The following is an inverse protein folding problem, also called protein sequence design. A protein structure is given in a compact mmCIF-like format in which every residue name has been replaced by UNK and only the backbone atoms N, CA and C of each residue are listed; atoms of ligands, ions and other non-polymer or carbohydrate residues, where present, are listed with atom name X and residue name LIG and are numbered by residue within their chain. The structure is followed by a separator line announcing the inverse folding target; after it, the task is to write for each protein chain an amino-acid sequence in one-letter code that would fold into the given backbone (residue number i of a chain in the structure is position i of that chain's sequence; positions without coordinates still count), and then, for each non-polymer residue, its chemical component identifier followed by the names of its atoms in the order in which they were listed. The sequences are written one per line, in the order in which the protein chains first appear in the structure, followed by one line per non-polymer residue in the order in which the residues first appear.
data_IF_910467529579
#
_entry.id   IF_910467529579
#
_cell.length_a   1.000
_cell.length_b   1.000
_cell.length_c   1.000
_cell.angle_alpha   90.00
_cell.angle_beta   90.00
_cell.angle_gamma   90.00
#
_symmetry.space_group_name_H-M   'P 1'
#
loop_
_entity.id
_entity.type
_entity.pdbx_description
1 polymer ?
#
# COMPACT_ATOMS: atom_id res chain seq x y z
N UNK A 1 3.32 1.12 -8.04
CA UNK A 1 2.02 0.84 -7.52
C UNK A 1 1.50 -0.44 -7.34
N UNK A 2 1.56 -1.51 -8.52
CA UNK A 2 1.21 -2.87 -8.51
C UNK A 2 2.00 -3.18 -7.46
N UNK A 3 3.44 -3.29 -7.10
CA UNK A 3 4.31 -4.03 -6.60
C UNK A 3 3.72 -4.07 -4.90
N UNK A 4 3.77 -2.56 -4.36
CA UNK A 4 3.52 -2.77 -3.34
C UNK A 4 2.01 -3.09 -2.50
N UNK A 5 0.91 -3.31 -3.75
CA UNK A 5 -0.05 -3.94 -3.51
C UNK A 5 -0.07 -5.56 -3.59
N UNK A 6 0.84 -5.92 -3.95
CA UNK A 6 1.96 -7.25 -3.62
C UNK A 6 2.76 -7.65 -2.77
N UNK A 7 2.83 -6.90 -2.25
CA UNK A 7 3.87 -7.02 -0.73
C UNK A 7 2.87 -6.83 0.48
N UNK A 8 1.53 -6.36 0.46
CA UNK A 8 0.57 -6.46 1.49
C UNK A 8 0.44 -7.98 2.47
N UNK A 9 0.12 -8.17 3.63
CA UNK A 9 0.11 -9.91 3.89
C UNK A 9 -0.80 -10.55 3.41
N UNK A 10 -0.38 -11.64 3.05
CA UNK A 10 -1.62 -13.22 2.69
C UNK A 10 -2.31 -13.70 3.51
N UNK A 11 -1.86 -13.08 4.85
CA UNK A 11 -2.36 -14.05 5.89
C UNK A 11 -2.16 -13.15 7.53
N UNK A 12 -2.69 -13.64 8.41
CA UNK A 12 -2.53 -12.98 9.48
C UNK A 12 -2.86 -11.55 9.66
N UNK A 13 -3.28 -10.18 11.07
CA UNK A 13 -4.12 -9.51 11.36
C UNK A 13 -4.44 -8.44 9.97
N UNK A 14 -3.39 -8.09 9.24
CA UNK A 14 -3.74 -7.39 8.42
C UNK A 14 -4.62 -7.75 7.17
N UNK A 15 -4.57 -9.45 7.05
CA UNK A 15 -5.24 -9.91 5.79
C UNK A 15 -7.01 -10.13 6.62
N UNK A 16 -7.20 -10.46 7.81
CA UNK A 16 -8.51 -10.35 8.66
C UNK A 16 -8.96 -8.93 8.79
N UNK A 17 -8.45 -8.05 8.52
CA UNK A 17 -8.46 -6.47 8.67
C UNK A 17 -9.12 -5.95 7.57
N UNK A 18 -8.13 -6.50 6.12
CA UNK A 18 -8.67 -6.54 4.99
C UNK A 18 -9.91 -7.39 4.25
N UNK A 19 -10.16 -8.27 4.80
CA UNK A 19 -11.42 -9.16 4.76
C UNK A 19 -12.76 -8.21 5.11
N UNK A 20 -12.50 -7.43 6.12
CA UNK A 20 -13.66 -6.97 7.01
C UNK A 20 -13.43 -5.66 6.67
N UNK A 21 -12.27 -5.11 6.18
CA UNK A 21 -13.09 -3.62 4.72
C UNK A 21 -13.42 -3.81 3.81
N UNK A 22 -13.39 -5.02 3.01
CA UNK A 22 -13.65 -5.12 1.57
C UNK A 22 -14.10 -6.49 2.17
N UNK A 23 -15.94 -6.11 2.62
CA UNK A 23 -16.99 -7.90 2.69
C UNK A 23 -17.69 -7.53 1.49
N UNK A 24 -17.14 -7.14 0.04
CA UNK A 24 -17.62 -7.21 -1.22
C UNK A 24 -16.48 -8.70 -2.06
N UNK A 25 -15.47 -8.34 -1.21
CA UNK A 25 -14.30 -9.04 -2.48
C UNK A 25 -14.18 -10.29 -1.41
N UNK A 26 -14.20 -11.40 -2.35
CA UNK A 26 -14.15 -12.72 -1.49
C UNK A 26 -12.18 -12.67 -1.64
N UNK A 27 -12.30 -14.29 -0.62
CA UNK A 27 -10.93 -14.09 -0.13
C UNK A 27 -9.91 -14.60 -0.74
N UNK A 28 -10.16 -14.74 -2.12
CA UNK A 28 -9.47 -15.56 -2.62
C UNK A 28 -8.74 -13.98 -3.92
N UNK A 29 -9.54 -13.36 -4.47
CA UNK A 29 -9.69 -11.42 -4.96
C UNK A 29 -8.67 -11.15 -3.71
N UNK A 30 -8.96 -10.93 -2.77
CA UNK A 30 -8.08 -10.45 -1.71
C UNK A 30 -6.69 -11.28 -1.30
N UNK A 31 -6.56 -12.18 -1.01
CA UNK A 31 -5.18 -13.08 -1.45
C UNK A 31 -4.32 -12.70 -2.99
N UNK A 32 -5.31 -12.99 -3.81
CA UNK A 32 -4.63 -12.55 -5.29
C UNK A 32 -4.00 -11.13 -5.14
N UNK A 33 -4.75 -10.48 -4.56
CA UNK A 33 -4.83 -8.46 -4.33
C UNK A 33 -5.10 -8.08 -5.81
N UNK A 34 -6.49 -8.84 -6.03
CA UNK A 34 -7.09 -8.12 -7.30
C UNK A 34 -8.19 -7.12 -6.33
N UNK A 35 -7.48 -5.87 -6.56
CA UNK A 35 -8.11 -4.78 -6.24
C UNK A 35 -8.50 -3.39 -7.60
N UNK A 36 -9.76 -2.89 -7.44
CA UNK A 36 -10.29 -1.88 -8.64
C UNK A 36 -9.37 -0.55 -7.98
N UNK A 37 -9.74 0.12 -9.36
CA UNK A 37 -8.57 1.81 -8.80
C UNK A 37 -9.86 2.12 -7.54
N UNK A 38 -10.85 2.04 -7.27
CA UNK A 38 -11.70 2.62 -5.98
C UNK A 38 -11.26 2.29 -4.78
N UNK A 39 -10.98 0.71 -5.27
CA UNK A 39 -10.17 -0.31 -3.28
C UNK A 39 -9.26 0.21 -3.46
N UNK A 40 -8.06 0.22 -4.46
CA UNK A 40 -7.20 0.93 -3.81
C UNK A 40 -7.03 2.14 -3.35
N UNK A 41 -7.64 3.24 -3.72
CA UNK A 41 -8.20 4.57 -2.89
C UNK A 41 -8.35 4.44 -2.00
N UNK A 42 -9.02 3.47 -1.87
CA UNK A 42 -9.70 3.24 0.02
C UNK A 42 -8.94 2.87 0.58
N UNK A 43 -7.66 1.85 0.27
CA UNK A 43 -6.68 1.53 0.96
C UNK A 43 -5.42 2.16 1.41
N UNK A 44 -5.36 3.48 0.54
CA UNK A 44 -4.22 4.82 0.59
C UNK A 44 -5.18 5.36 1.74
N UNK A 45 -6.28 5.88 2.00
CA UNK A 45 -7.20 6.75 2.66
C UNK A 45 -7.13 5.95 4.12
N UNK A 46 -7.21 4.48 4.47
CA UNK A 46 -7.24 4.19 5.68
C UNK A 46 -5.95 3.83 6.16
N UNK A 47 -5.92 4.93 7.03
CA UNK A 47 -4.84 5.08 8.61
C UNK A 47 -4.74 3.75 9.33
N UNK A 48 -5.89 3.04 9.69
CA UNK A 48 -5.97 1.70 10.57
C UNK A 48 -4.81 0.53 9.85
N UNK A 49 -5.16 0.87 8.73
CA UNK A 49 -4.63 -0.56 8.00
C UNK A 49 -2.96 -0.51 7.71
N UNK A 50 -2.01 0.09 8.59
CA UNK A 50 -0.80 0.45 8.65
C UNK A 50 -0.85 0.07 10.55
N UNK A 51 -1.92 0.40 11.12
CA UNK A 51 -2.01 -0.41 12.35
C UNK A 51 -2.12 -2.08 12.54
N UNK A 52 -2.66 -2.88 11.57
CA UNK A 52 -2.78 -4.36 11.57
C UNK A 52 -1.57 -5.08 11.32
N UNK A 53 -0.10 -4.51 10.61
CA UNK A 53 0.84 -4.50 9.94
C UNK A 53 1.81 -4.98 10.55
N UNK A 54 2.35 -5.80 10.73
CA UNK A 54 3.79 -6.03 11.14
C UNK A 54 4.91 -4.86 11.12
N UNK A 55 5.75 -4.53 12.48
CA UNK A 55 6.71 -3.24 12.16
C UNK A 55 7.07 -2.79 10.82
N UNK A 56 7.89 -3.94 9.89
CA UNK A 56 8.37 -4.13 8.49
C UNK A 56 7.87 -3.37 7.63
N UNK A 57 6.52 -4.30 7.63
CA UNK A 57 5.51 -4.34 6.65
C UNK A 57 4.75 -2.46 6.89
N UNK A 58 4.41 -2.28 8.07
CA UNK A 58 3.74 -1.28 8.35
C UNK A 58 4.87 0.54 7.70
N UNK A 59 6.50 0.28 8.35
CA UNK A 59 7.65 1.09 7.45
C UNK A 59 7.43 1.08 5.62
N UNK A 60 7.25 0.19 4.93
CA UNK A 60 6.87 0.33 3.90
C UNK A 60 6.35 -0.11 3.32
N UNK A 61 4.58 0.41 3.93
CA UNK A 61 3.21 0.49 3.44
C UNK A 61 3.13 2.24 3.90
N UNK A 62 3.92 2.85 4.69
CA UNK A 62 4.10 4.07 5.03
C UNK A 62 4.70 4.81 4.13
N UNK A 63 5.71 4.09 3.75
CA UNK A 63 6.87 4.53 2.72
C UNK A 63 5.89 4.85 1.47
N UNK A 64 5.07 3.72 0.78
CA UNK A 64 4.50 3.85 -0.30
C UNK A 64 2.95 5.13 0.15
N UNK A 65 2.89 4.99 0.85
CA UNK A 65 1.40 6.07 0.77
C UNK A 65 2.38 7.45 0.52
N UNK A 66 3.41 7.71 1.29
CA UNK A 66 4.23 9.15 1.04
C UNK A 66 4.77 8.80 -0.39
N UNK A 67 5.10 8.24 -0.85
CA UNK A 67 5.13 8.16 -2.61
C UNK A 67 4.00 8.31 -3.43
N UNK A 68 2.68 7.88 -3.20
CA UNK A 68 1.55 7.91 -3.65
C UNK A 68 0.98 9.35 -3.39
N UNK A 69 0.83 9.89 -2.53
CA UNK A 69 0.50 11.08 -1.87
C UNK A 69 1.15 11.90 -2.88
N UNK A 70 2.71 12.20 -2.58
CA UNK A 70 3.75 13.18 -3.78
C UNK A 70 3.48 12.79 -4.83
N UNK A 71 3.28 11.90 -5.65
CA UNK A 71 2.92 11.29 -6.69
C UNK A 71 1.78 11.91 -7.18
N UNK A 72 0.44 11.99 -6.55
CA UNK A 72 -0.72 12.35 -7.00
C UNK A 72 -1.52 13.03 -6.73
N UNK A 73 -0.80 13.90 -5.18
CA UNK A 73 -1.04 15.57 -5.47
C UNK A 73 -0.56 16.06 -6.60
N UNK A 74 -1.53 16.62 -7.50
CA UNK A 74 -1.21 17.43 -8.78
C UNK A 74 0.07 18.54 -8.93
N UNK A 75 0.63 18.30 -7.39
CA UNK A 75 1.89 19.18 -7.57
C UNK A 75 3.07 18.42 -7.51
N UNK A 76 3.89 19.22 -8.69
CA UNK A 76 4.91 18.59 -9.30
C UNK A 76 5.94 19.21 -8.06
N UNK A 77 6.08 18.34 -6.83
CA UNK A 77 6.95 18.51 -5.61
C UNK A 77 8.43 18.68 -6.18
N UNK A 78 9.08 19.08 -6.00
CA UNK A 78 10.67 19.32 -6.43
C UNK A 78 11.57 18.18 -6.11
N UNK A 79 11.02 17.33 -5.24
CA UNK A 79 12.08 15.65 -4.33
C UNK A 79 11.19 14.90 -4.95
N UNK A 80 10.47 14.84 -5.97
CA UNK A 80 9.88 13.72 -6.47
C UNK A 80 10.68 12.55 -7.45
N UNK A 81 11.64 13.25 -7.79
CA UNK A 81 12.98 12.51 -8.91
C UNK A 81 13.47 11.82 -7.71
N UNK A 82 14.08 12.72 -6.05
CA UNK A 82 15.02 12.14 -5.15
C UNK A 82 14.12 11.20 -4.13
N UNK A 83 12.75 11.14 -4.30
CA UNK A 83 12.33 9.84 -3.69
C UNK A 83 12.00 9.01 -4.54
N UNK A 84 11.83 8.75 -5.54
CA UNK A 84 11.86 7.62 -6.69
C UNK A 84 13.19 7.07 -6.84
N UNK A 85 14.20 7.16 -6.18
CA UNK A 85 15.40 7.12 -6.77
C UNK A 85 15.81 6.33 -5.53
N UNK A 86 15.92 7.26 -3.87
CA UNK A 86 15.94 6.60 -2.60
C UNK A 86 15.23 5.20 -2.95
N UNK A 87 14.05 5.37 -3.19
CA UNK A 87 13.09 3.95 -3.08
C UNK A 87 13.45 3.11 -3.48
N UNK A 88 13.80 3.61 -4.86
CA UNK A 88 14.97 1.87 -6.41
C UNK A 88 15.74 1.57 -5.41
N UNK A 89 16.67 2.76 -4.85
CA UNK A 89 17.95 1.88 -4.35
C UNK A 89 17.94 0.97 -2.65
N UNK A 90 17.10 1.13 -2.04
CA UNK A 90 16.58 0.51 -1.16
C UNK A 90 15.60 -0.96 -1.49
N UNK A 91 15.24 -1.32 -2.64
CA UNK A 91 14.42 -2.33 -3.02
C UNK A 91 15.63 -3.32 -3.97
N UNK A 92 16.87 -2.52 -4.10
CA UNK A 92 18.17 -3.54 -4.65
C UNK A 92 18.92 -3.86 -3.99
N UNK A 93 19.19 -3.47 -2.79
CA UNK A 93 20.34 -3.66 -1.67
C UNK A 93 20.00 -4.93 -0.60
#
# INVERSE_FOLDING_TARGET
MRQFIKSLPKYGECFRYLCSKFPKLSEAKLKERVFTAPDIRKLLSDSLLSETMEDKEKEVWDSFKDVVHRFLENTKHPLYKTNVQRMLTAYEA
#
